data_IF_605052156880
#
_entry.id   IF_605052156880
#
_cell.length_a   1.000
_cell.length_b   1.000
_cell.length_c   1.000
_cell.angle_alpha   90.00
_cell.angle_beta   90.00
_cell.angle_gamma   90.00
#
_symmetry.space_group_name_H-M   'P 1'
#
loop_
_entity.id
_entity.type
_entity.pdbx_description
1 polymer ?
#
# COMPACT_ATOMS: atom_id res chain seq x y z
N UNK A 1 34.92 -8.49 -5.62
CA UNK A 1 33.87 -7.35 -5.37
C UNK A 1 33.00 -7.45 -6.31
N UNK A 2 31.64 -7.71 -5.85
CA UNK A 2 30.44 -7.63 -6.17
C UNK A 2 29.98 -6.55 -5.79
N UNK A 3 29.83 -5.50 -6.15
CA UNK A 3 29.10 -3.74 -5.55
C UNK A 3 27.44 -4.80 -5.20
N UNK A 4 27.19 -4.19 -3.80
CA UNK A 4 26.00 -4.68 -3.41
C UNK A 4 25.17 -3.67 -3.76
N UNK A 5 24.61 -3.66 -5.10
CA UNK A 5 23.63 -2.34 -5.09
C UNK A 5 22.08 -2.64 -3.98
N UNK A 6 22.74 -1.65 -3.01
CA UNK A 6 21.31 -1.74 -1.94
C UNK A 6 20.56 -0.37 -3.07
N UNK A 7 19.70 -0.55 -4.02
CA UNK A 7 18.81 0.21 -5.13
C UNK A 7 17.54 0.55 -4.13
N UNK A 8 17.62 1.79 -3.74
CA UNK A 8 17.74 2.66 -2.87
C UNK A 8 16.22 3.22 -4.25
N UNK A 9 14.94 2.10 -4.48
CA UNK A 9 14.29 2.59 -5.78
C UNK A 9 13.16 3.42 -4.66
N UNK A 10 13.84 5.07 -5.17
CA UNK A 10 12.31 6.15 -4.84
C UNK A 10 11.32 5.16 -5.49
N UNK A 11 10.02 4.93 -5.26
CA UNK A 11 9.17 4.61 -6.28
C UNK A 11 8.84 5.32 -7.09
N UNK A 12 8.71 4.46 -8.60
CA UNK A 12 8.59 5.09 -10.00
C UNK A 12 7.11 5.27 -9.63
N UNK A 13 7.09 6.98 -9.87
CA UNK A 13 5.93 7.48 -9.95
C UNK A 13 4.45 7.13 -10.88
N UNK A 14 3.66 6.57 -9.81
CA UNK A 14 2.18 5.40 -9.96
C UNK A 14 1.44 6.66 -10.14
N UNK A 15 0.07 6.35 -10.44
CA UNK A 15 -1.37 6.94 -10.20
C UNK A 15 -1.53 6.86 -9.39
N UNK A 16 -1.23 5.57 -8.30
CA UNK A 16 -1.93 5.58 -7.09
C UNK A 16 -0.74 5.06 -6.03
N UNK A 17 -1.01 5.58 -4.97
CA UNK A 17 -0.25 5.37 -3.68
C UNK A 17 -0.77 4.16 -2.43
N UNK A 18 -2.03 3.71 -3.18
CA UNK A 18 -2.90 2.55 -2.15
C UNK A 18 -4.09 2.05 -2.90
N UNK A 19 -4.59 1.13 -3.45
CA UNK A 19 -5.70 0.16 -3.85
C UNK A 19 -6.65 -0.11 -3.33
N UNK A 20 -7.66 0.10 -3.32
CA UNK A 20 -9.49 -0.63 -2.34
C UNK A 20 -10.01 -1.24 -3.17
N UNK A 21 -9.96 -2.75 -3.76
CA UNK A 21 -10.57 -3.47 -4.40
C UNK A 21 -12.38 -3.71 -3.77
N UNK A 22 -13.36 -3.51 -4.26
CA UNK A 22 -14.34 -3.76 -3.96
C UNK A 22 -15.03 -5.01 -4.56
N UNK A 23 -15.11 -5.20 -6.14
CA UNK A 23 -15.25 -5.73 -7.11
C UNK A 23 -14.43 -6.24 -8.20
N UNK A 24 -14.80 -7.14 -8.88
CA UNK A 24 -13.90 -7.26 -10.32
C UNK A 24 -13.69 -8.37 -10.72
N UNK A 25 -13.25 -8.35 -12.00
CA UNK A 25 -13.01 -9.71 -12.56
C UNK A 25 -11.30 -9.58 -13.43
N UNK A 26 -11.06 -10.51 -14.49
CA UNK A 26 -9.71 -10.06 -14.98
C UNK A 26 -8.95 -8.53 -14.78
N UNK A 27 -9.92 -7.66 -15.53
CA UNK A 27 -8.90 -6.38 -15.29
C UNK A 27 -8.85 -5.98 -13.66
N UNK A 28 -9.74 -6.44 -13.17
CA UNK A 28 -9.05 -6.28 -11.87
C UNK A 28 -8.04 -6.69 -11.31
N UNK A 29 -7.45 -8.26 -11.29
CA UNK A 29 -6.58 -8.69 -11.44
C UNK A 29 -5.72 -8.27 -11.99
N UNK A 30 -5.08 -7.37 -13.04
CA UNK A 30 -4.24 -6.73 -13.69
C UNK A 30 -3.70 -5.81 -12.58
N UNK A 31 -4.59 -4.71 -12.56
CA UNK A 31 -4.48 -3.83 -11.67
C UNK A 31 -3.92 -4.38 -9.88
N UNK A 32 -4.73 -5.51 -9.60
CA UNK A 32 -4.15 -6.21 -8.37
C UNK A 32 -2.50 -6.29 -8.54
N UNK A 33 -2.13 -6.74 -9.76
CA UNK A 33 -1.03 -7.45 -10.14
C UNK A 33 -0.03 -6.44 -10.35
N UNK A 34 -0.37 -4.90 -10.65
CA UNK A 34 0.40 -4.48 -11.02
C UNK A 34 0.27 -3.40 -9.17
N UNK A 35 -0.26 -3.07 -8.95
CA UNK A 35 0.37 -3.02 -7.55
C UNK A 35 1.33 -3.46 -6.63
N UNK A 36 0.77 -4.61 -6.59
CA UNK A 36 1.33 -6.08 -6.02
C UNK A 36 2.98 -6.09 -6.50
N UNK A 37 3.26 -5.85 -7.78
CA UNK A 37 4.64 -5.27 -8.28
C UNK A 37 5.32 -4.14 -7.95
N UNK A 38 4.54 -3.49 -7.45
CA UNK A 38 5.16 -2.16 -7.59
C UNK A 38 5.06 -1.95 -5.36
N UNK A 39 4.96 -2.95 -4.53
CA UNK A 39 4.47 -2.82 -3.49
C UNK A 39 3.08 -2.04 -2.98
N UNK A 40 2.55 -1.60 -3.72
CA UNK A 40 1.68 -0.90 -3.47
C UNK A 40 0.21 -1.45 -2.47
N UNK A 41 0.03 -0.74 -1.39
CA UNK A 41 -0.46 -1.22 -0.52
C UNK A 41 -2.12 -1.81 -0.75
N UNK A 42 -2.65 -2.87 -0.86
CA UNK A 42 -3.87 -3.26 -1.35
C UNK A 42 -4.77 -3.72 -0.26
N UNK A 43 -6.06 -3.55 -0.30
CA UNK A 43 -7.04 -4.02 0.63
C UNK A 43 -8.40 -4.19 -0.09
N UNK A 44 -8.57 -5.36 0.03
CA UNK A 44 -10.03 -6.25 -0.64
C UNK A 44 -11.14 -6.19 -0.08
N UNK A 45 -12.32 -5.65 -0.07
CA UNK A 45 -13.65 -5.75 0.35
C UNK A 45 -14.09 -7.00 0.19
N UNK A 46 -14.06 -8.18 1.53
CA UNK A 46 -14.63 -9.35 1.84
C UNK A 46 -16.01 -9.53 1.51
N UNK A 47 -17.12 -8.60 1.43
CA UNK A 47 -18.11 -9.36 1.58
C UNK A 47 -18.49 -9.05 -0.07
N UNK A 48 -17.81 -8.73 -0.76
CA UNK A 48 -18.17 -8.30 -2.07
C UNK A 48 -17.26 -9.47 -2.87
N UNK A 49 -18.02 -10.43 -4.00
CA UNK A 49 -17.50 -11.32 -4.75
C UNK A 49 -16.46 -10.57 -5.51
N UNK A 50 -15.31 -10.99 -5.87
CA UNK A 50 -13.99 -10.55 -7.03
C UNK A 50 -13.28 -11.71 -7.12
N UNK A 51 -12.28 -11.54 -8.12
CA UNK A 51 -11.23 -11.90 -7.49
C UNK A 51 -10.16 -11.79 -6.94
N UNK A 52 -9.93 -10.50 -6.28
CA UNK A 52 -9.18 -10.33 -5.48
C UNK A 52 -9.72 -11.07 -3.83
N UNK A 53 -10.63 -12.14 -3.66
CA UNK A 53 -11.26 -12.59 -2.24
C UNK A 53 -9.99 -13.80 -1.88
N UNK A 54 -9.34 -14.83 -3.50
CA UNK A 54 -8.77 -15.64 -2.79
C UNK A 54 -7.52 -15.57 -2.03
N UNK A 55 -6.95 -14.28 -2.69
CA UNK A 55 -5.58 -13.70 -2.46
C UNK A 55 -5.47 -12.98 -0.69
N UNK A 56 -7.06 -12.98 -0.11
CA UNK A 56 -7.13 -12.26 1.54
C UNK A 56 -5.71 -13.03 2.19
N UNK A 57 -5.40 -11.91 2.76
CA UNK A 57 -4.46 -12.41 4.27
C UNK A 57 -3.09 -13.10 3.40
N UNK A 58 -2.76 -13.17 2.30
CA UNK A 58 -1.81 -14.44 1.25
C UNK A 58 -0.89 -13.17 0.36
N UNK A 59 0.19 -13.80 0.20
CA UNK A 59 0.84 -13.09 -1.21
C UNK A 59 0.22 -13.66 -2.62
N UNK A 60 0.41 -12.60 -3.62
CA UNK A 60 -0.02 -13.15 -4.66
C UNK A 60 1.08 -14.48 -5.46
N UNK A 61 2.14 -14.44 -5.08
CA UNK A 61 3.26 -15.31 -5.58
C UNK A 61 4.39 -15.81 -4.52
N UNK A 62 5.67 -17.00 -4.47
CA UNK A 62 6.83 -16.82 -3.75
C UNK A 62 7.29 -15.92 -3.39
N UNK A 63 7.62 -14.41 -4.20
CA UNK A 63 8.30 -13.42 -3.87
C UNK A 63 7.89 -12.89 -2.59
N UNK A 64 6.68 -12.97 -2.23
CA UNK A 64 5.83 -12.73 -0.74
C UNK A 64 6.37 -10.83 -0.53
N UNK A 65 6.10 -9.85 -1.64
CA UNK A 65 6.50 -8.81 -1.29
C UNK A 65 5.28 -7.75 -1.00
N UNK A 66 4.04 -8.02 -0.97
CA UNK A 66 2.86 -7.20 0.13
C UNK A 66 2.14 -8.34 0.45
N UNK A 67 1.54 -8.32 1.63
CA UNK A 67 0.63 -9.09 1.84
C UNK A 67 -0.81 -8.34 1.41
N UNK A 68 -1.88 -9.08 0.70
CA UNK A 68 -3.05 -8.49 0.75
C UNK A 68 -3.92 -8.59 2.02
N UNK A 69 -3.95 -7.43 2.09
CA UNK A 69 -5.69 -7.33 3.17
C UNK A 69 -6.59 -7.74 2.85
N UNK A 70 -7.75 -7.67 4.00
CA UNK A 70 -8.82 -7.88 3.86
C UNK A 70 -9.78 -6.99 4.56
N UNK A 71 -10.99 -6.79 4.31
CA UNK A 71 -11.77 -6.41 5.31
C UNK A 71 -13.43 -6.11 5.21
N UNK A 72 -14.31 -6.32 5.89
CA UNK A 72 -15.79 -6.41 5.41
C UNK A 72 -16.31 -4.72 5.77
N UNK A 73 -15.66 -4.15 5.99
CA UNK A 73 -16.49 -2.90 6.80
C UNK A 73 -15.40 -1.24 6.00
N UNK A 74 -15.55 -0.55 5.27
CA UNK A 74 -15.47 0.72 3.93
C UNK A 74 -14.36 1.58 5.27
N UNK A 75 -15.03 1.79 6.15
CA UNK A 75 -13.68 2.76 6.97
C UNK A 75 -12.76 1.84 7.85
N UNK A 76 -12.93 0.82 7.97
CA UNK A 76 -11.26 -0.11 8.08
C UNK A 76 -10.75 -0.05 7.00
N UNK A 77 -11.27 -0.26 5.89
CA UNK A 77 -10.10 -0.42 4.66
C UNK A 77 -9.95 0.98 4.26
N UNK A 78 -9.94 2.05 4.52
CA UNK A 78 -9.78 3.12 4.66
C UNK A 78 -8.28 3.62 5.70
N UNK A 79 -8.69 2.84 6.69
CA UNK A 79 -7.75 3.02 8.03
C UNK A 79 -6.28 1.93 7.80
N UNK A 80 -7.04 0.81 7.34
CA UNK A 80 -5.62 -0.06 6.94
C UNK A 80 -4.93 0.60 5.72
N UNK A 81 -5.09 1.07 5.05
CA UNK A 81 -4.38 1.60 4.13
C UNK A 81 -3.51 3.09 4.73
N UNK A 82 -4.41 3.85 5.13
CA UNK A 82 -3.69 4.97 6.17
C UNK A 82 -2.44 4.36 7.29
N UNK A 83 -2.69 3.45 7.97
CA UNK A 83 -1.81 2.47 8.89
C UNK A 83 -0.40 2.10 8.19
N UNK A 84 -0.77 1.26 6.89
CA UNK A 84 0.62 1.28 6.16
C UNK A 84 0.83 2.14 5.65
N UNK A 85 0.53 3.18 5.19
CA UNK A 85 1.15 4.28 4.75
C UNK A 85 1.99 5.35 5.46
N UNK A 86 1.41 5.19 6.78
CA UNK A 86 2.25 5.94 7.86
C UNK A 86 3.43 4.98 8.00
N UNK A 87 3.09 3.75 8.02
CA UNK A 87 4.58 2.95 8.42
C UNK A 87 5.71 2.67 7.40
N UNK A 88 5.08 3.34 6.23
CA UNK A 88 5.98 3.31 5.24
C UNK A 88 7.05 4.61 4.84
N UNK A 89 6.25 5.59 5.36
CA UNK A 89 6.86 6.83 5.55
C UNK A 89 6.76 7.45 4.50
N UNK A 90 5.69 7.01 3.35
CA UNK A 90 5.31 7.37 2.36
C UNK A 90 4.32 8.80 2.75
N UNK A 91 3.68 9.12 3.78
CA UNK A 91 3.04 10.07 4.10
C UNK A 91 4.50 11.17 4.75
N UNK A 92 4.94 12.00 4.17
CA UNK A 92 5.85 12.71 4.68
C UNK A 92 5.56 13.23 6.12
N UNK A 93 5.98 12.77 6.96
CA UNK A 93 5.94 13.93 8.66
C UNK A 93 5.55 15.32 8.72
N UNK A 94 4.67 16.28 8.32
CA UNK A 94 4.60 17.53 8.25
C UNK A 94 4.86 17.35 9.69
N UNK A 95 5.99 17.66 10.01
CA UNK A 95 6.25 18.10 11.33
C UNK A 95 5.34 19.36 11.91
N UNK A 96 4.76 19.10 13.23
CA UNK A 96 3.56 19.86 13.72
C UNK A 96 4.31 21.57 13.84
N UNK A 97 3.54 22.32 13.67
CA UNK A 97 4.09 23.86 13.56
C UNK A 97 4.62 24.20 14.99
N UNK A 98 4.58 23.34 16.32
CA UNK A 98 5.09 23.52 17.68
C UNK A 98 6.52 22.97 17.05
N UNK A 99 7.05 22.00 16.45
CA UNK A 99 8.27 21.36 16.02
C UNK A 99 8.84 21.99 15.25
N UNK A 100 8.52 23.14 14.09
CA UNK A 100 9.20 23.96 13.26
C UNK A 100 9.45 25.41 14.53
N UNK A 101 8.20 25.97 15.24
CA UNK A 101 8.57 26.75 16.44
C UNK A 101 9.68 26.29 17.15
N UNK A 102 10.58 25.13 17.85
CA UNK A 102 11.27 25.05 18.69
C UNK A 102 12.78 24.91 17.65
N UNK A 103 12.50 24.55 16.79
CA UNK A 103 13.63 24.51 15.56
C UNK A 103 14.04 25.97 15.05
N UNK A 104 13.25 26.82 14.54
CA UNK A 104 13.39 28.44 14.63
C UNK A 104 13.72 29.37 15.73
N UNK A 105 13.51 29.30 16.93
CA UNK A 105 13.57 30.37 17.65
C UNK A 105 13.04 31.46 17.18
N UNK A 106 11.72 31.48 17.36
CA UNK A 106 10.86 32.62 17.09
C UNK A 106 9.61 31.93 17.98
#
# INVERSE_FOLDING_TARGET
PQASATAETAPTPTAATAQIIVEGGVGTLSEMTYCYLNQIPTVVMENVPGVGIPYIGKYMDKRKLIKILGTKEPARAVQLIMETLRKNDVLTKVKSIEHIRQATRI
#
